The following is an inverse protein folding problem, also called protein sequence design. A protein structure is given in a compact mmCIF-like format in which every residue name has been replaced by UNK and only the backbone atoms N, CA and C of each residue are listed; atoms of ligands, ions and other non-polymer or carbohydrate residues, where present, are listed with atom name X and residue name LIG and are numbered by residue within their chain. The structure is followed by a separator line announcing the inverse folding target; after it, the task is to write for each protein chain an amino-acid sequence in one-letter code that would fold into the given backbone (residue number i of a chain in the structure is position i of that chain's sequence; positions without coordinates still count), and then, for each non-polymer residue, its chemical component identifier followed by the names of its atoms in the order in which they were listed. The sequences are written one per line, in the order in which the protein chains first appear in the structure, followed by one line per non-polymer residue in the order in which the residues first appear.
data_IF_236721254991
#
_entry.id   IF_236721254991
#
_cell.length_a   1.000
_cell.length_b   1.000
_cell.length_c   1.000
_cell.angle_alpha   90.00
_cell.angle_beta   90.00
_cell.angle_gamma   90.00
#
_symmetry.space_group_name_H-M   'P 1'
#
loop_
_entity.id
_entity.type
_entity.pdbx_description
1 polymer ?
#
# COMPACT_ATOMS: atom_id res chain seq x y z
N UNK A 1 0.07 7.06 -17.63
CA UNK A 1 1.50 6.59 -17.15
C UNK A 1 1.67 4.64 -17.54
N UNK A 2 1.08 4.14 -17.25
CA UNK A 2 1.12 2.71 -17.22
C UNK A 2 1.31 2.35 -18.79
N UNK A 3 1.00 2.64 -19.59
CA UNK A 3 1.43 2.68 -21.08
C UNK A 3 2.94 3.16 -21.34
N UNK A 4 3.35 4.07 -20.93
CA UNK A 4 4.68 4.40 -21.04
C UNK A 4 5.67 3.82 -20.55
N UNK A 5 5.36 2.84 -19.18
CA UNK A 5 6.48 1.97 -18.41
C UNK A 5 7.05 0.67 -19.75
N UNK A 6 5.96 0.29 -20.24
CA UNK A 6 5.58 -0.85 -20.90
C UNK A 6 6.25 -0.43 -21.84
N UNK A 7 6.11 0.32 -23.04
CA UNK A 7 6.79 0.90 -24.24
C UNK A 7 8.62 1.42 -24.08
N UNK A 8 8.94 2.02 -22.84
CA UNK A 8 10.33 2.48 -22.57
C UNK A 8 10.78 2.06 -21.41
N UNK A 9 10.91 0.41 -21.09
CA UNK A 9 11.35 0.35 -19.96
C UNK A 9 12.47 0.64 -19.47
N UNK A 10 12.35 1.77 -18.26
CA UNK A 10 13.11 2.84 -18.01
C UNK A 10 14.07 1.88 -16.56
N UNK A 11 15.33 1.49 -16.71
CA UNK A 11 15.72 0.69 -15.27
C UNK A 11 15.64 1.59 -14.47
N UNK A 12 14.65 1.41 -13.49
CA UNK A 12 14.53 2.20 -11.79
C UNK A 12 15.59 1.41 -11.16
N UNK A 13 16.11 2.02 -10.43
CA UNK A 13 16.99 2.22 -9.57
C UNK A 13 16.18 1.45 -8.14
N UNK A 14 17.03 0.23 -7.93
CA UNK A 14 16.28 -0.18 -6.39
C UNK A 14 15.97 0.44 -5.50
N UNK A 15 16.89 0.82 -5.05
CA UNK A 15 16.84 2.13 -4.31
C UNK A 15 16.35 3.37 -4.34
N UNK A 16 15.39 3.85 -5.92
CA UNK A 16 15.05 5.03 -5.69
C UNK A 16 14.19 4.94 -4.93
N UNK A 17 13.08 4.17 -4.58
CA UNK A 17 12.16 4.22 -3.72
C UNK A 17 12.11 4.56 -1.96
N UNK A 18 13.35 3.85 -1.38
CA UNK A 18 14.06 4.70 -0.46
C UNK A 18 14.24 6.02 0.01
N UNK A 19 14.66 6.16 -1.27
CA UNK A 19 14.96 7.49 -1.57
C UNK A 19 14.26 8.85 -1.27
N UNK A 20 12.77 8.33 -1.62
CA UNK A 20 11.85 9.25 -1.50
C UNK A 20 11.27 9.51 -0.08
N UNK A 21 11.27 8.74 0.80
CA UNK A 21 11.19 8.66 1.94
C UNK A 21 12.24 9.70 2.66
N UNK A 22 13.52 9.37 2.75
CA UNK A 22 15.00 10.23 3.00
C UNK A 22 14.40 11.33 2.92
N UNK A 23 14.19 11.92 1.04
CA UNK A 23 13.76 13.29 0.93
C UNK A 23 12.33 13.71 1.78
N UNK A 24 11.41 13.19 1.69
CA UNK A 24 10.33 13.85 2.56
C UNK A 24 10.58 13.71 3.68
N UNK A 25 11.35 13.07 4.81
CA UNK A 25 11.92 13.70 6.38
C UNK A 25 12.34 14.55 6.34
N UNK A 26 13.47 14.58 5.25
CA UNK A 26 14.09 16.56 5.13
C UNK A 26 13.12 17.40 4.88
N UNK A 27 11.93 17.39 4.40
CA UNK A 27 11.44 18.11 3.82
C UNK A 27 11.42 18.52 2.82
N UNK A 28 11.72 17.77 1.39
CA UNK A 28 11.67 17.74 0.25
C UNK A 28 10.28 18.12 -0.16
N UNK A 29 9.77 19.30 -0.70
CA UNK A 29 8.34 19.45 -1.60
C UNK A 29 7.96 18.44 -2.20
N UNK A 30 8.85 17.81 -3.29
CA UNK A 30 8.24 17.13 -4.63
C UNK A 30 8.15 15.53 -4.12
N UNK A 31 9.32 15.31 -2.87
CA UNK A 31 9.11 14.08 -2.28
C UNK A 31 7.44 14.32 -1.39
N UNK A 32 6.96 15.07 -0.78
CA UNK A 32 6.25 14.74 0.05
C UNK A 32 4.84 15.12 -0.48
N UNK A 33 4.81 16.03 -2.08
CA UNK A 33 3.67 15.24 -3.13
C UNK A 33 3.94 14.42 -3.71
N UNK A 34 4.72 13.47 -4.25
CA UNK A 34 4.81 12.51 -4.72
C UNK A 34 3.91 11.02 -3.27
N UNK A 35 4.03 11.38 -2.34
CA UNK A 35 3.46 10.91 -1.08
C UNK A 35 2.20 10.69 -1.25
N UNK A 36 1.76 12.09 -0.88
CA UNK A 36 0.50 12.92 -0.79
C UNK A 36 -0.24 12.03 -1.78
N UNK A 37 0.26 12.14 -2.98
CA UNK A 37 -0.58 11.71 -4.51
C UNK A 37 -0.43 10.35 -4.44
N UNK A 38 0.45 9.39 -3.94
CA UNK A 38 0.65 7.95 -3.59
C UNK A 38 -0.52 7.49 -2.62
N UNK A 39 -0.92 8.41 -1.78
CA UNK A 39 -1.70 7.98 -0.90
C UNK A 39 -3.28 8.25 -1.36
N UNK A 40 -3.75 9.36 -1.95
CA UNK A 40 -4.68 9.43 -2.46
C UNK A 40 -5.18 8.64 -3.66
N UNK A 41 -4.14 7.76 -4.49
CA UNK A 41 -4.33 6.53 -5.34
C UNK A 41 -4.59 5.65 -4.28
N UNK A 42 -3.89 5.54 -3.49
CA UNK A 42 -4.72 4.27 -2.88
C UNK A 42 -6.19 4.39 -1.96
N UNK A 43 -6.30 5.51 -1.39
CA UNK A 43 -7.53 5.79 -1.14
C UNK A 43 -8.89 5.49 -2.05
N UNK A 44 -8.63 6.42 -3.31
CA UNK A 44 -9.52 5.59 -4.31
C UNK A 44 -9.80 4.51 -4.60
N UNK A 45 -8.70 3.75 -4.25
CA UNK A 45 -8.85 2.17 -4.81
C UNK A 45 -9.33 1.72 -3.63
N UNK A 46 -9.19 2.02 -2.08
CA UNK A 46 -10.01 1.09 -1.28
C UNK A 46 -11.50 1.71 -1.45
N UNK A 47 -12.10 2.85 -1.71
CA UNK A 47 -13.50 3.31 -1.94
C UNK A 47 -13.93 2.44 -3.38
N UNK A 48 -13.07 2.35 -4.01
CA UNK A 48 -13.83 1.69 -5.58
C UNK A 48 -14.11 -0.09 -4.93
N UNK A 49 -13.31 -0.40 -4.10
CA UNK A 49 -13.52 -2.04 -3.57
C UNK A 49 -14.76 -1.74 -2.40
N UNK A 50 -14.75 -0.98 -1.77
CA UNK A 50 -15.85 -1.01 -0.60
C UNK A 50 -17.56 -0.70 -1.56
N UNK A 51 -16.98 0.02 -2.62
CA UNK A 51 -18.14 0.58 -3.07
C UNK A 51 -18.77 -0.86 -3.80
N UNK A 52 -18.14 -1.05 -4.46
CA UNK A 52 -17.75 -2.68 -5.98
C UNK A 52 -18.87 -3.72 -4.44
N UNK A 53 -18.33 -3.93 -3.51
CA UNK A 53 -18.94 -4.79 -2.05
C UNK A 53 -18.15 -5.61 -2.09
N UNK A 54 -17.07 -5.46 -2.54
CA UNK A 54 -16.22 -6.68 -2.78
C UNK A 54 -15.13 -7.03 -1.57
N UNK A 55 -15.04 -5.59 -0.84
CA UNK A 55 -14.11 -5.15 0.55
C UNK A 55 -15.59 -5.19 1.59
N UNK A 56 -15.48 -6.22 2.57
CA UNK A 56 -15.66 -6.10 3.63
C UNK A 56 -14.57 -6.31 4.67
N UNK A 57 -14.16 -5.78 5.45
CA UNK A 57 -12.92 -6.15 6.37
C UNK A 57 -13.59 -6.79 7.32
N UNK A 58 -13.02 -8.17 7.58
CA UNK A 58 -13.24 -8.06 9.16
C UNK A 58 -12.37 -7.40 10.40
N UNK A 59 -13.36 -7.09 10.75
CA UNK A 59 -12.85 -5.77 11.85
C UNK A 59 -12.23 -4.70 11.75
N UNK A 60 -12.93 -3.89 10.54
CA UNK A 60 -12.35 -2.86 9.76
C UNK A 60 -10.91 -2.65 9.40
N UNK A 61 -10.16 -3.45 8.71
CA UNK A 61 -8.62 -3.39 8.72
C UNK A 61 -8.26 -3.32 7.50
N UNK A 62 -7.51 -2.48 7.40
CA UNK A 62 -6.40 -3.22 5.86
C UNK A 62 -4.98 -3.18 5.88
N UNK A 63 -4.61 -4.27 5.81
CA UNK A 63 -3.28 -4.87 5.86
C UNK A 63 -2.22 -4.42 4.33
N UNK A 64 -1.72 -3.64 5.15
CA UNK A 64 -0.39 -3.17 4.00
C UNK A 64 0.89 -4.39 3.80
N UNK A 65 1.15 -4.81 2.78
CA UNK A 65 2.12 -5.52 2.04
C UNK A 65 2.59 -5.01 1.16
N UNK A 66 4.15 -5.86 1.11
CA UNK A 66 5.34 -5.25 0.31
C UNK A 66 5.87 -4.26 1.22
N UNK A 67 7.62 -4.09 0.84
CA UNK A 67 8.98 -3.71 1.01
C UNK A 67 8.74 -1.96 1.32
N UNK A 68 7.61 -1.53 0.04
CA UNK A 68 7.82 -0.08 0.33
C UNK A 68 6.95 0.38 1.54
N UNK A 69 5.78 -0.28 1.96
CA UNK A 69 4.99 -0.02 2.47
C UNK A 69 4.92 -0.80 4.14
N UNK A 70 5.85 -1.68 4.00
CA UNK A 70 5.73 -2.33 5.47
C UNK A 70 7.40 -2.19 6.08
N UNK A 71 8.61 -1.62 5.37
CA UNK A 71 9.77 -1.52 5.74
C UNK A 71 10.21 -0.09 5.48
N UNK A 72 9.50 0.91 4.84
CA UNK A 72 9.95 2.43 5.16
C UNK A 72 10.31 2.90 6.76
N UNK A 73 11.58 3.30 7.06
CA UNK A 73 11.73 3.78 8.07
C UNK A 73 10.44 4.96 8.55
N UNK A 74 10.40 5.79 7.50
CA UNK A 74 9.28 6.66 7.78
C UNK A 74 8.15 5.91 7.65
N UNK A 75 7.53 6.05 8.69
CA UNK A 75 6.01 6.07 9.18
C UNK A 75 4.94 6.99 8.33
N UNK A 76 5.64 7.85 7.18
CA UNK A 76 4.63 8.90 6.91
C UNK A 76 3.68 8.52 6.05
N UNK A 77 3.75 7.46 4.90
CA UNK A 77 2.81 6.53 3.75
C UNK A 77 1.67 6.30 4.25
N UNK A 78 2.39 5.47 5.46
CA UNK A 78 0.75 5.14 5.93
C UNK A 78 -0.33 6.05 7.00
N UNK A 79 0.65 7.64 7.44
CA UNK A 79 0.21 7.55 7.98
C UNK A 79 -1.13 8.80 7.47
N UNK A 80 -0.28 9.17 6.23
CA UNK A 80 -1.17 9.66 5.21
C UNK A 80 -2.02 8.58 4.92
N UNK A 81 -2.20 7.96 4.49
CA UNK A 81 -3.52 7.09 4.30
C UNK A 81 -4.47 6.87 5.09
N UNK A 82 -3.91 6.72 6.66
CA UNK A 82 -4.75 6.40 7.57
C UNK A 82 -5.48 7.78 7.54
N UNK A 83 -5.04 9.04 7.26
CA UNK A 83 -5.60 10.27 7.94
C UNK A 83 -6.17 10.51 6.72
N UNK A 84 -5.82 10.33 5.60
CA UNK A 84 -6.65 9.94 4.03
C UNK A 84 -8.06 9.30 3.96
N UNK A 85 -7.75 8.29 4.50
CA UNK A 85 -9.43 7.52 4.85
C UNK A 85 -9.85 7.85 5.95
N UNK A 86 -9.74 8.74 7.09
CA UNK A 86 -10.50 8.92 7.96
C UNK A 86 -11.20 10.06 7.16
N UNK A 87 -10.82 11.00 6.54
CA UNK A 87 -11.41 12.26 6.03
C UNK A 87 -12.38 11.70 4.67
N UNK A 88 -12.19 10.74 4.80
CA UNK A 88 -13.62 9.92 3.75
C UNK A 88 -14.42 9.10 4.10
N UNK A 89 -14.23 9.27 5.98
CA UNK A 89 -15.65 8.45 6.43
C UNK A 89 -14.78 6.74 6.74
N UNK A 90 -13.70 6.57 6.22
CA UNK A 90 -13.64 4.99 6.35
C UNK A 90 -12.77 4.18 7.48
N UNK A 91 -13.32 4.90 8.54
CA UNK A 91 -12.51 4.49 9.97
C UNK A 91 -11.85 2.72 9.80
N UNK A 92 -11.02 2.51 8.73
CA UNK A 92 -10.57 1.48 9.03
C UNK A 92 -8.87 1.32 9.98
N UNK A 93 -8.27 0.39 10.46
CA UNK A 93 -7.33 0.48 10.99
C UNK A 93 -6.38 -0.06 9.93
N UNK A 94 -5.29 0.57 9.74
CA UNK A 94 -4.41 0.83 8.54
C UNK A 94 -3.10 -0.10 9.22
N UNK A 95 -2.32 -1.22 9.28
CA UNK A 95 -1.57 -2.00 9.63
C UNK A 95 -0.73 -2.60 8.83
N UNK A 96 0.36 -2.62 9.25
CA UNK A 96 1.74 -3.24 7.96
C UNK A 96 1.82 -4.67 8.57
N UNK A 97 1.81 -6.09 7.38
CA UNK A 97 1.59 -6.73 7.28
C UNK A 97 3.22 -7.51 8.51
N UNK A 98 2.66 -8.26 9.61
CA UNK A 98 3.93 -8.49 10.85
C UNK A 98 5.04 -9.59 10.17
N UNK A 99 4.14 -10.64 9.66
CA UNK A 99 4.73 -11.89 9.11
C UNK A 99 5.57 -12.04 7.72
N UNK A 100 5.44 -12.91 7.20
CA UNK A 100 6.09 -13.27 6.38
C UNK A 100 5.47 -13.60 5.15
N UNK A 101 4.95 -13.39 4.07
CA UNK A 101 4.48 -13.28 3.28
C UNK A 101 4.16 -15.23 2.62
N UNK A 102 5.07 -15.93 2.92
CA UNK A 102 5.47 -17.56 2.66
C UNK A 102 4.32 -18.19 3.49
N UNK A 103 4.24 -17.34 5.14
CA UNK A 103 3.50 -17.95 5.86
C UNK A 103 1.84 -18.30 5.30
N UNK A 104 1.43 -16.93 4.42
CA UNK A 104 0.40 -16.99 4.38
C UNK A 104 -0.14 -18.26 3.04
N UNK A 105 1.22 -18.62 1.76
CA UNK A 105 0.86 -19.46 1.22
C UNK A 105 1.16 -20.91 1.17
N UNK A 106 2.03 -21.00 2.57
CA UNK A 106 2.01 -22.31 3.56
C UNK A 106 -0.02 -23.12 3.89
N UNK A 107 -0.25 -21.80 4.82
CA UNK A 107 -1.47 -21.88 5.07
C UNK A 107 -2.78 -22.09 4.15
N UNK A 108 -2.45 -21.34 3.24
CA UNK A 108 -3.19 -21.82 1.82
C UNK A 108 -3.06 -23.07 0.99
N UNK A 109 -2.33 -24.00 1.22
CA UNK A 109 -1.78 -24.92 0.92
C UNK A 109 -2.22 -26.15 1.97
N UNK A 110 -1.56 -25.65 3.30
CA UNK A 110 -2.65 -26.96 4.38
C UNK A 110 -4.18 -27.04 3.94
N UNK A 111 -4.73 -25.82 3.91
CA UNK A 111 -6.40 -25.60 3.84
C UNK A 111 -7.06 -26.12 2.31
N UNK A 112 -6.20 -25.95 1.31
CA UNK A 112 -6.59 -26.20 -0.04
C UNK A 112 -7.01 -27.69 0.41
N UNK A 113 -8.81 -27.91 -0.34
CA UNK A 113 -9.46 -29.01 -0.65
C UNK A 113 -9.34 -28.88 -2.32
N UNK A 114 -8.89 -29.83 -2.58
CA UNK A 114 -9.28 -29.84 -4.11
C UNK A 114 -10.47 -29.71 -4.80
N UNK A 115 -10.94 -29.04 -5.56
CA UNK A 115 -12.47 -29.45 -5.52
C UNK A 115 -12.41 -30.70 -6.35
N UNK A 116 -13.52 -31.51 -6.56
CA UNK A 116 -13.84 -33.08 -7.09
C UNK A 116 -14.78 -32.57 -8.26
#
# INVERSE_FOLDING_TARGET
MYEACIRYPKTVPKDLAPLLFIAEEQGDEAASQILHWQADEFVKTVRVLIDAGEYRPPDQQIILAGSLLTKSSTKALRRLIREKLMKEGIDFRVLPLVDEPVSGAVQMAMNYKPMK
#
